data_IF_940582323027
#
_entry.id   IF_940582323027
#
_cell.length_a   1.000
_cell.length_b   1.000
_cell.length_c   1.000
_cell.angle_alpha   90.00
_cell.angle_beta   90.00
_cell.angle_gamma   90.00
#
_symmetry.space_group_name_H-M   'P 1'
#
loop_
_entity.id
_entity.type
_entity.pdbx_description
1 polymer ?
#
# COMPACT_ATOMS: atom_id res chain seq x y z
N UNK A 1 -18.27 3.99 -13.70
CA UNK A 1 -16.82 3.92 -13.26
C UNK A 1 -16.67 2.85 -12.17
N UNK A 2 -17.28 1.90 -11.91
CA UNK A 2 -17.15 1.03 -11.12
C UNK A 2 -15.84 -0.17 -10.60
N UNK A 3 -14.64 0.38 -10.38
CA UNK A 3 -14.02 -0.33 -11.44
C UNK A 3 -12.96 -0.79 -10.00
N UNK A 4 -13.51 -0.24 -8.61
CA UNK A 4 -12.70 -0.48 -7.56
C UNK A 4 -13.43 -1.45 -6.01
N UNK A 5 -14.45 -1.80 -6.89
CA UNK A 5 -15.54 -2.78 -5.83
C UNK A 5 -14.40 -4.23 -5.81
N UNK A 6 -13.00 -4.32 -5.38
CA UNK A 6 -12.71 -5.22 -5.32
C UNK A 6 -13.79 -6.65 -4.39
N UNK A 7 -13.87 -7.76 -4.28
CA UNK A 7 -14.12 -8.48 -3.02
C UNK A 7 -13.65 -8.31 -2.33
N UNK A 8 -13.99 -8.56 -1.06
CA UNK A 8 -13.55 -8.66 0.04
C UNK A 8 -12.53 -9.63 0.43
N UNK A 9 -12.77 -11.17 -0.11
CA UNK A 9 -12.17 -12.04 -0.61
C UNK A 9 -10.64 -11.71 -0.96
N UNK A 10 -10.66 -10.63 -2.20
CA UNK A 10 -9.58 -10.04 -3.19
C UNK A 10 -8.85 -9.59 -2.15
N UNK A 11 -9.17 -8.79 -1.18
CA UNK A 11 -8.34 -7.64 -0.41
C UNK A 11 -7.80 -8.40 0.42
N UNK A 12 -7.98 -9.41 1.43
CA UNK A 12 -7.37 -10.14 2.14
C UNK A 12 -6.41 -11.21 1.29
N UNK A 13 -6.73 -11.97 0.38
CA UNK A 13 -6.10 -12.34 -0.66
C UNK A 13 -5.05 -11.68 -1.13
N UNK A 14 -4.62 -10.52 -1.01
CA UNK A 14 -3.80 -9.53 -1.55
C UNK A 14 -2.94 -8.57 -0.45
N UNK A 15 -3.81 -8.88 1.30
CA UNK A 15 -3.06 -8.12 1.63
C UNK A 15 -1.61 -9.08 2.22
N UNK A 16 -1.02 -7.62 2.42
CA UNK A 16 0.73 -7.47 2.44
C UNK A 16 1.56 -7.91 1.14
N UNK A 17 0.57 -7.81 0.50
CA UNK A 17 1.60 -8.07 -1.19
C UNK A 17 1.78 -6.57 -1.64
N UNK A 18 3.03 -6.52 -2.33
CA UNK A 18 3.45 -4.82 -2.52
C UNK A 18 2.94 -4.47 -3.87
N UNK A 19 2.26 -3.31 -3.87
CA UNK A 19 1.79 -2.42 -5.32
C UNK A 19 2.37 -1.54 -5.26
N UNK A 20 1.89 -0.85 -6.38
CA UNK A 20 2.13 0.67 -6.53
C UNK A 20 0.81 1.35 -7.28
N UNK A 21 0.95 2.22 -6.77
CA UNK A 21 -0.43 3.09 -7.27
C UNK A 21 -0.04 4.43 -7.81
N UNK A 22 -0.58 4.71 -9.06
CA UNK A 22 -0.30 5.56 -10.12
C UNK A 22 -1.73 6.73 -10.05
N UNK A 23 -1.59 7.90 -9.68
CA UNK A 23 -2.49 9.28 -9.65
C UNK A 23 -2.93 9.48 -11.02
N UNK A 24 -4.15 10.26 -10.99
CA UNK A 24 -4.60 10.34 -12.29
C UNK A 24 -4.15 11.90 -12.71
N UNK A 25 -3.43 12.89 -11.71
CA UNK A 25 -3.05 14.36 -11.89
C UNK A 25 -1.13 14.17 -12.03
N UNK A 26 -1.20 13.14 -12.29
CA UNK A 26 0.77 12.58 -12.61
C UNK A 26 1.68 12.80 -11.32
N UNK A 27 1.17 12.83 -10.40
CA UNK A 27 1.45 13.11 -8.91
C UNK A 27 2.90 11.96 -9.25
N UNK A 28 3.68 12.19 -8.29
CA UNK A 28 4.44 11.09 -7.67
C UNK A 28 3.77 9.65 -7.60
N UNK A 29 4.30 8.54 -8.51
CA UNK A 29 3.63 7.18 -7.36
C UNK A 29 3.68 7.04 -6.05
N UNK A 30 2.62 6.17 -5.53
CA UNK A 30 2.97 5.87 -3.99
C UNK A 30 3.04 4.48 -4.27
N UNK A 31 4.14 3.58 -3.23
CA UNK A 31 4.47 2.43 -3.59
C UNK A 31 4.81 1.95 -2.00
N UNK A 32 3.56 0.45 -1.57
CA UNK A 32 3.62 -0.09 -0.55
C UNK A 32 2.85 -1.30 -0.51
N UNK A 33 2.88 -1.69 1.10
CA UNK A 33 2.35 -3.15 1.27
C UNK A 33 0.55 -2.97 1.79
N UNK A 34 -0.05 -3.19 0.67
CA UNK A 34 -1.37 -3.46 0.88
C UNK A 34 -1.86 -3.80 2.66
N UNK A 35 -2.80 -2.87 3.06
CA UNK A 35 -2.94 -3.46 4.29
C UNK A 35 -4.86 -3.26 4.12
N UNK A 36 -5.51 -3.12 3.65
CA UNK A 36 -7.09 -2.87 3.33
C UNK A 36 -7.03 -1.87 2.22
N UNK A 37 -8.21 -2.36 1.70
CA UNK A 37 -9.28 -1.82 0.68
C UNK A 37 -10.71 -1.11 1.69
N UNK A 38 -11.17 -0.02 1.77
CA UNK A 38 -12.42 0.10 2.01
C UNK A 38 -13.52 -0.46 1.20
N UNK A 39 -14.16 -1.23 1.26
CA UNK A 39 -15.36 -1.82 0.16
C UNK A 39 -16.36 -0.57 -0.46
N UNK A 40 -16.84 0.33 0.48
CA UNK A 40 -17.73 1.30 0.27
C UNK A 40 -16.94 2.14 -0.85
N UNK A 41 -16.07 3.14 0.30
CA UNK A 41 -15.36 3.96 -0.89
C UNK A 41 -14.05 3.76 -1.77
N UNK A 42 -13.69 2.35 -1.55
CA UNK A 42 -12.95 2.03 -2.59
C UNK A 42 -11.21 2.86 -1.92
N UNK A 43 -11.13 3.28 -0.86
CA UNK A 43 -9.70 3.60 -0.13
C UNK A 43 -8.67 2.88 -0.11
N UNK A 44 -7.76 2.79 -0.37
CA UNK A 44 -6.77 2.11 -0.17
C UNK A 44 -5.84 2.63 0.41
N UNK A 45 -5.32 1.71 1.37
CA UNK A 45 -4.74 1.71 2.82
C UNK A 45 -3.29 0.80 2.51
N UNK A 46 -2.15 1.85 1.87
CA UNK A 46 -0.56 0.90 1.74
C UNK A 46 0.19 1.23 3.18
N UNK A 47 1.04 0.56 3.68
CA UNK A 47 1.89 0.28 4.16
C UNK A 47 3.25 0.53 3.74
N UNK A 48 4.28 1.66 4.59
CA UNK A 48 5.16 1.29 3.90
C UNK A 48 6.77 1.01 4.84
N UNK A 49 7.28 -0.09 4.33
CA UNK A 49 8.13 -0.67 5.19
C UNK A 49 9.59 0.62 5.06
N UNK A 50 10.03 1.10 6.33
CA UNK A 50 11.30 1.59 5.73
C UNK A 50 12.47 0.83 5.34
N UNK A 51 12.41 -0.18 6.01
CA UNK A 51 13.63 -1.08 5.18
C UNK A 51 13.53 -1.87 3.79
N UNK A 52 12.24 -1.51 2.72
CA UNK A 52 12.55 -1.95 1.97
C UNK A 52 12.60 -0.73 0.57
N UNK A 53 12.70 0.69 1.68
CA UNK A 53 13.34 1.63 0.76
C UNK A 53 14.85 1.91 0.32
N UNK A 54 15.55 0.68 0.52
CA UNK A 54 17.17 1.00 0.15
C UNK A 54 17.25 1.05 -1.61
N UNK A 55 17.01 1.94 -2.03
CA UNK A 55 17.61 2.13 -3.17
C UNK A 55 17.77 3.49 -4.07
N UNK A 56 17.51 4.38 -3.23
CA UNK A 56 17.36 5.78 -3.10
C UNK A 56 18.97 6.74 -2.69
N UNK A 57 20.08 7.16 -3.23
CA UNK A 57 20.88 7.69 -2.45
C UNK A 57 20.67 9.19 -2.36
N UNK A 58 19.90 9.53 -1.29
CA UNK A 58 19.74 11.44 -1.22
C UNK A 58 19.75 11.63 0.46
N UNK A 59 20.78 11.95 1.36
CA UNK A 59 20.79 13.29 2.39
C UNK A 59 19.89 13.48 2.94
N UNK A 60 18.51 12.88 2.99
CA UNK A 60 17.76 12.99 4.69
C UNK A 60 17.60 11.91 5.33
N UNK A 61 18.16 11.85 6.16
CA UNK A 61 17.48 11.06 7.20
C UNK A 61 16.60 10.87 7.60
N UNK A 62 15.26 10.50 6.85
CA UNK A 62 13.71 10.33 7.48
C UNK A 62 13.67 9.12 8.11
N UNK A 63 13.68 9.57 9.24
CA UNK A 63 13.49 8.41 10.29
C UNK A 63 12.82 6.52 9.98
N UNK A 64 13.65 5.92 10.15
CA UNK A 64 13.02 4.39 10.57
C UNK A 64 11.56 4.82 10.69
N UNK A 65 10.65 5.14 10.07
CA UNK A 65 8.84 5.37 10.56
C UNK A 65 8.02 4.98 9.76
N UNK A 66 7.32 3.97 10.48
CA UNK A 66 5.93 3.27 10.17
C UNK A 66 5.59 4.45 9.38
N UNK A 67 5.20 4.33 7.99
CA UNK A 67 4.04 5.12 7.31
C UNK A 67 2.86 4.14 7.22
N UNK A 68 1.39 4.68 6.85
CA UNK A 68 0.39 4.29 6.34
C UNK A 68 -0.02 5.54 5.51
N UNK A 69 -0.31 5.27 4.46
CA UNK A 69 -0.91 5.97 3.30
C UNK A 69 -2.73 5.92 2.78
N UNK A 70 -3.36 6.99 2.77
CA UNK A 70 -4.85 6.27 2.75
C UNK A 70 -5.12 6.95 1.62
N UNK A 71 -5.55 6.14 0.62
CA UNK A 71 -5.86 6.87 -1.20
C UNK A 71 -7.13 6.96 -1.37
N UNK A 72 -7.68 7.85 -1.52
CA UNK A 72 -9.00 7.91 -2.07
C UNK A 72 -8.95 7.74 -3.63
N UNK A 73 -10.00 6.88 -3.65
CA UNK A 73 -10.17 5.95 -5.13
C UNK A 73 -10.23 7.12 -6.58
N UNK A 74 -10.85 8.08 -6.16
CA UNK A 74 -11.02 8.92 -7.20
C UNK A 74 -9.85 9.13 -7.94
N UNK A 75 -8.69 9.78 -6.88
CA UNK A 75 -7.18 10.29 -6.87
C UNK A 75 -6.45 8.88 -8.08
N UNK A 76 -7.08 7.89 -8.08
CA UNK A 76 -6.04 6.94 -8.41
C UNK A 76 -6.24 6.68 -9.96
N UNK A 77 -5.86 6.54 -10.98
CA UNK A 77 -5.36 5.97 -11.98
C UNK A 77 -5.23 4.24 -12.41
N UNK A 78 -4.32 4.31 -12.04
CA UNK A 78 -3.76 2.39 -11.86
C UNK A 78 -3.35 2.01 -10.48
N UNK A 79 -3.89 0.32 -9.89
CA UNK A 79 -3.09 0.15 -9.40
C UNK A 79 -2.64 -1.18 -9.35
N UNK A 80 -1.38 -1.55 -9.45
CA UNK A 80 -0.60 -2.73 -10.17
C UNK A 80 0.08 -3.03 -8.87
N UNK A 81 -0.31 -4.69 -8.61
CA UNK A 81 0.80 -5.72 -7.88
C UNK A 81 2.15 -5.42 -8.35
N UNK A 82 3.21 -5.82 -7.67
CA UNK A 82 4.52 -5.97 -8.31
C UNK A 82 4.50 -7.62 -7.55
N UNK A 83 4.35 -8.54 -8.11
CA UNK A 83 4.93 -9.63 -8.04
C UNK A 83 6.54 -10.16 -7.93
N UNK A 84 7.43 -9.17 -8.07
CA UNK A 84 8.62 -9.34 -8.07
C UNK A 84 9.34 -9.14 -6.15
N UNK A 85 7.95 -8.36 -5.76
CA UNK A 85 8.58 -7.88 -4.37
C UNK A 85 7.99 -9.15 -3.26
N UNK A 86 8.55 -9.44 -2.47
CA UNK A 86 8.10 -10.78 -1.35
C UNK A 86 6.83 -10.13 -0.69
N UNK A 87 5.63 -10.88 -0.53
CA UNK A 87 4.84 -10.16 0.43
C UNK A 87 5.08 -10.33 1.74
N UNK A 88 4.92 -9.42 2.92
CA UNK A 88 5.19 -9.32 4.08
C UNK A 88 4.51 -10.96 4.57
N UNK A 89 5.43 -10.98 5.49
CA UNK A 89 5.08 -12.42 6.28
C UNK A 89 4.24 -12.36 7.75
N UNK A 90 3.18 -13.10 7.75
CA UNK A 90 2.58 -13.12 8.61
C UNK A 90 2.50 -12.90 10.04
N UNK A 91 3.82 -12.68 10.94
CA UNK A 91 4.35 -11.91 12.06
C UNK A 91 3.59 -10.39 11.89
N UNK A 92 4.77 -9.99 10.41
CA UNK A 92 5.15 -8.25 9.95
C UNK A 92 3.44 -7.82 9.79
N UNK A 93 2.49 -8.51 9.45
CA UNK A 93 0.90 -7.86 9.24
C UNK A 93 0.50 -7.95 10.87
N UNK A 94 0.32 -8.91 11.54
CA UNK A 94 0.52 -9.25 12.98
C UNK A 94 0.91 -7.69 13.63
N UNK A 95 2.19 -7.75 13.76
CA UNK A 95 2.68 -6.25 14.09
C UNK A 95 2.11 -4.82 13.73
N UNK A 96 1.99 -4.94 12.31
CA UNK A 96 1.00 -3.57 12.25
C UNK A 96 -0.76 -3.70 12.13
N UNK A 97 -1.17 -4.32 12.56
CA UNK A 97 -2.51 -4.51 13.13
C UNK A 97 -2.02 -4.33 14.65
N UNK A 98 -1.71 -4.65 15.60
CA UNK A 98 -1.34 -4.15 17.29
C UNK A 98 -1.41 -2.66 16.82
N UNK A 99 -0.63 -2.43 16.06
CA UNK A 99 0.19 -0.67 15.91
C UNK A 99 -1.41 0.43 15.50
N UNK A 100 -1.99 -0.58 14.69
CA UNK A 100 -3.41 0.17 13.93
C UNK A 100 -4.67 0.10 15.44
N UNK A 101 -4.58 -0.83 15.63
CA UNK A 101 -5.89 -1.10 16.58
C UNK A 101 -5.54 -0.98 18.39
#
# INVERSE_FOLDING_TARGET
MDSYRMHPKLIEENRGSFFRVLFRNDQIPVEGFLWNIDPVSGTLFLLKDPSASSSIPSSHLEETEHRVYSIMSDAIRSFEKDDSVQPLSPEALLEWDHLLT
#
